data_IF_956033950837
#
_entry.id   IF_956033950837
#
_cell.length_a   1.000
_cell.length_b   1.000
_cell.length_c   1.000
_cell.angle_alpha   90.00
_cell.angle_beta   90.00
_cell.angle_gamma   90.00
#
_symmetry.space_group_name_H-M   'P 1'
#
loop_
_entity.id
_entity.type
_entity.pdbx_description
1 polymer ?
#
# COMPACT_ATOMS: atom_id res chain seq x y z
N UNK A 1 -16.42 -3.45 18.06
CA UNK A 1 -16.21 -2.31 16.24
C UNK A 1 -17.86 -2.01 15.80
N UNK A 2 -18.55 -3.49 15.71
CA UNK A 2 -19.71 -3.25 15.46
C UNK A 2 -20.67 -2.11 15.55
N UNK A 3 -20.38 -1.73 16.88
CA UNK A 3 -21.86 -0.99 17.58
C UNK A 3 -21.36 0.73 17.22
N UNK A 4 -20.57 1.51 16.57
CA UNK A 4 -20.17 2.61 15.83
C UNK A 4 -19.90 2.60 14.29
N UNK A 5 -20.54 1.41 13.44
CA UNK A 5 -20.08 1.06 11.89
C UNK A 5 -21.09 2.87 11.61
N UNK A 6 -22.02 2.79 12.23
CA UNK A 6 -22.95 3.79 11.26
C UNK A 6 -22.95 4.98 12.10
N UNK A 7 -22.28 5.41 13.31
CA UNK A 7 -22.07 6.70 14.24
C UNK A 7 -22.06 7.60 13.68
N UNK A 8 -21.55 7.88 12.71
CA UNK A 8 -20.98 9.02 12.63
C UNK A 8 -21.95 9.90 11.05
N UNK A 9 -23.32 9.19 10.84
CA UNK A 9 -24.08 9.75 9.58
C UNK A 9 -23.60 9.48 8.23
N UNK A 10 -22.49 8.64 8.31
CA UNK A 10 -21.97 8.73 6.96
C UNK A 10 -21.52 6.83 6.68
N UNK A 11 -22.63 5.90 6.04
CA UNK A 11 -22.36 4.76 5.53
C UNK A 11 -21.19 4.34 4.94
N UNK A 12 -20.49 3.88 5.75
CA UNK A 12 -19.00 3.13 4.21
C UNK A 12 -19.88 2.51 3.84
N UNK A 13 -19.31 2.36 2.20
CA UNK A 13 -20.47 1.09 1.93
C UNK A 13 -19.17 0.82 0.96
N UNK A 14 -17.99 1.17 0.64
CA UNK A 14 -17.02 0.60 0.09
C UNK A 14 -15.19 0.63 1.09
N UNK A 15 -14.29 0.05 0.90
CA UNK A 15 -13.05 0.29 1.94
C UNK A 15 -11.96 -0.11 0.47
N UNK A 16 -10.71 0.72 0.16
CA UNK A 16 -9.89 0.45 -0.44
C UNK A 16 -8.99 0.14 -0.32
N UNK A 17 -8.54 -0.92 0.24
CA UNK A 17 -7.59 -1.85 0.84
C UNK A 17 -6.23 -1.62 0.22
N UNK A 18 -5.69 -0.81 0.24
CA UNK A 18 -4.02 -0.81 0.04
C UNK A 18 -3.57 -2.05 -0.59
N UNK A 19 -3.40 -2.85 -1.88
CA UNK A 19 -2.79 -4.04 -1.87
C UNK A 19 -1.38 -3.64 -3.09
N UNK A 20 -0.62 -4.96 -2.74
CA UNK A 20 0.92 -5.01 -3.61
C UNK A 20 0.38 -6.31 -4.71
N UNK A 21 0.61 -5.99 -6.17
CA UNK A 21 0.55 -6.55 -6.93
C UNK A 21 1.82 -7.91 -6.61
N UNK A 22 1.65 -8.70 -7.47
CA UNK A 22 2.45 -9.99 -6.93
C UNK A 22 4.15 -9.61 -7.18
N UNK A 23 4.09 -8.86 -8.41
CA UNK A 23 5.28 -8.26 -9.17
C UNK A 23 6.26 -7.81 -7.95
N UNK A 24 5.50 -6.82 -7.23
CA UNK A 24 5.88 -5.92 -6.28
C UNK A 24 6.31 -6.34 -4.83
N UNK A 25 4.84 -7.58 -4.52
CA UNK A 25 5.35 -8.02 -2.74
C UNK A 25 6.63 -9.35 -3.26
N UNK A 26 6.56 -9.53 -4.32
CA UNK A 26 7.55 -10.18 -4.45
C UNK A 26 9.04 -9.73 -4.48
N UNK A 27 9.25 -8.91 -5.15
CA UNK A 27 10.29 -8.37 -5.24
C UNK A 27 10.89 -7.10 -3.86
N UNK A 28 10.25 -6.86 -3.31
CA UNK A 28 10.13 -5.62 -2.16
C UNK A 28 10.03 -6.67 -0.99
N UNK A 29 9.10 -7.26 -0.86
CA UNK A 29 9.24 -8.37 0.54
C UNK A 29 9.36 -9.34 0.32
N UNK A 30 9.39 -10.16 -0.87
CA UNK A 30 10.10 -11.75 -1.12
C UNK A 30 9.40 -12.32 -0.61
N UNK A 31 10.28 -14.12 -0.47
CA UNK A 31 10.14 -15.26 0.47
C UNK A 31 10.66 -15.23 2.11
N UNK A 32 11.21 -13.64 2.22
CA UNK A 32 11.91 -13.59 3.69
C UNK A 32 10.95 -13.20 4.75
N UNK A 33 11.28 -13.34 6.07
CA UNK A 33 10.43 -12.53 7.37
C UNK A 33 9.49 -12.32 7.22
N UNK A 34 8.76 -10.88 7.94
CA UNK A 34 7.32 -11.02 8.20
C UNK A 34 6.52 -11.32 7.05
N UNK A 35 6.97 -10.84 5.93
CA UNK A 35 5.48 -11.55 4.81
C UNK A 35 5.53 -12.73 4.46
N UNK A 36 6.24 -13.90 4.56
CA UNK A 36 6.30 -15.44 4.60
C UNK A 36 5.74 -15.78 5.76
N UNK A 37 5.81 -15.32 7.16
CA UNK A 37 5.10 -16.03 8.30
C UNK A 37 3.91 -15.21 7.88
N UNK A 38 3.36 -13.94 7.48
CA UNK A 38 2.10 -13.36 6.97
C UNK A 38 1.24 -14.66 6.81
N UNK A 39 2.36 -15.36 5.12
CA UNK A 39 1.55 -15.88 4.52
C UNK A 39 1.19 -17.45 5.06
N UNK A 40 1.72 -17.81 5.77
CA UNK A 40 2.31 -19.16 7.11
C UNK A 40 0.74 -19.23 7.91
N UNK A 41 0.92 -17.80 8.28
CA UNK A 41 -0.62 -17.32 9.80
C UNK A 41 -1.71 -17.38 9.11
N UNK A 42 -1.94 -16.75 7.96
CA UNK A 42 -3.05 -16.61 7.02
C UNK A 42 -3.67 -17.64 6.20
N UNK A 43 -2.67 -18.68 5.76
CA UNK A 43 -2.94 -19.70 5.09
C UNK A 43 -3.22 -18.79 3.51
N UNK A 44 -2.43 -18.20 3.10
CA UNK A 44 -2.52 -17.10 1.93
C UNK A 44 -1.72 -17.33 1.03
N UNK A 45 -1.82 -17.48 -0.53
CA UNK A 45 -0.61 -17.82 -1.25
C UNK A 45 0.26 -16.22 -1.44
N UNK A 46 -0.23 -14.82 -1.18
CA UNK A 46 -0.14 -13.85 -1.18
C UNK A 46 -1.37 -12.74 -1.03
N UNK A 47 -0.71 -11.29 -1.28
CA UNK A 47 -1.81 -10.18 -1.70
C UNK A 47 -2.74 -10.60 -2.31
N UNK A 48 -3.98 -9.94 -2.12
CA UNK A 48 -5.26 -10.07 -3.59
C UNK A 48 -4.34 -9.71 -5.18
N UNK A 49 -5.33 -9.53 -5.54
CA UNK A 49 -4.92 -8.99 -7.33
C UNK A 49 -6.16 -7.61 -6.50
N UNK A 50 -5.43 -6.51 -7.29
CA UNK A 50 -6.40 -5.34 -7.48
C UNK A 50 -7.86 -5.22 -8.27
N UNK A 51 -8.41 -4.67 -7.80
CA UNK A 51 -9.66 -4.13 -8.69
C UNK A 51 -9.26 -2.57 -9.60
N UNK A 52 -8.70 -1.86 -8.33
CA UNK A 52 -8.47 -0.25 -9.34
C UNK A 52 -6.86 -0.41 -9.19
N UNK A 53 -6.22 0.66 -10.02
CA UNK A 53 -4.74 0.96 -10.06
C UNK A 53 -5.13 2.66 -10.18
N UNK A 54 -4.14 3.61 -9.58
CA UNK A 54 -4.33 4.71 -9.79
C UNK A 54 -2.96 5.41 -10.28
N UNK A 55 -2.73 6.28 -10.79
CA UNK A 55 -1.24 6.84 -11.64
C UNK A 55 -0.97 8.04 -10.76
N UNK A 56 -0.80 7.88 -9.93
CA UNK A 56 0.25 9.33 -8.99
C UNK A 56 1.38 10.01 -9.59
N UNK A 57 1.88 9.64 -10.96
CA UNK A 57 2.97 10.69 -11.66
C UNK A 57 2.53 12.20 -11.15
N UNK A 58 1.58 12.46 -11.56
CA UNK A 58 1.16 14.06 -11.26
C UNK A 58 1.46 14.38 -9.71
N UNK A 59 1.54 13.67 -8.65
CA UNK A 59 1.49 13.98 -7.80
C UNK A 59 2.99 13.44 -7.03
N UNK A 60 4.12 12.80 -7.90
CA UNK A 60 5.05 12.33 -7.40
C UNK A 60 6.10 13.11 -6.36
N UNK A 61 6.21 14.68 -6.73
CA UNK A 61 6.73 15.55 -5.30
C UNK A 61 6.35 15.57 -4.35
N UNK A 62 4.69 16.17 -3.94
CA UNK A 62 3.89 15.51 -2.87
C UNK A 62 4.23 14.55 -2.09
N UNK A 63 4.18 13.34 -3.06
CA UNK A 63 4.15 12.56 -2.48
C UNK A 63 5.66 12.10 -1.76
N UNK A 64 6.77 12.80 -2.54
CA UNK A 64 8.07 12.52 -2.07
C UNK A 64 8.35 13.22 -0.91
N UNK A 65 7.80 14.25 -0.92
CA UNK A 65 7.23 15.37 0.15
C UNK A 65 7.16 15.08 1.88
N UNK A 66 5.88 14.68 1.42
CA UNK A 66 5.28 13.24 2.53
C UNK A 66 6.54 11.95 3.26
N UNK A 67 6.68 11.74 2.11
CA UNK A 67 7.81 10.48 2.51
C UNK A 67 8.95 10.96 3.18
N UNK A 68 9.39 11.76 3.20
CA UNK A 68 10.83 12.70 3.25
C UNK A 68 9.88 13.02 4.70
N UNK A 69 9.09 13.91 4.88
CA UNK A 69 8.47 14.40 6.20
C UNK A 69 8.68 13.79 7.11
N UNK A 70 8.33 11.90 7.24
CA UNK A 70 8.31 10.97 7.65
C UNK A 70 9.74 10.87 8.57
N UNK A 71 10.44 11.91 8.90
CA UNK A 71 11.89 11.13 9.16
C UNK A 71 12.38 10.30 9.97
N UNK A 72 11.80 9.99 11.24
CA UNK A 72 11.25 9.18 12.33
C UNK A 72 11.07 7.82 11.53
N UNK A 73 10.46 7.70 10.70
CA UNK A 73 10.18 6.48 10.38
C UNK A 73 10.35 5.94 9.20
N UNK A 74 11.40 6.77 8.19
CA UNK A 74 12.52 6.32 7.56
C UNK A 74 12.78 5.30 7.18
N UNK A 75 13.19 4.18 8.33
CA UNK A 75 13.82 2.95 8.71
C UNK A 75 12.85 2.15 8.35
N UNK A 76 11.65 2.08 8.80
CA UNK A 76 10.69 1.42 8.20
C UNK A 76 9.69 1.26 6.85
N UNK A 77 9.64 2.75 6.37
CA UNK A 77 9.01 3.67 4.97
C UNK A 77 10.27 2.91 3.67
N UNK A 78 11.15 2.52 4.18
CA UNK A 78 12.89 2.15 2.83
C UNK A 78 12.21 0.64 2.81
N UNK A 79 11.45 0.15 3.97
CA UNK A 79 11.00 -1.97 3.93
C UNK A 79 10.25 -1.62 2.86
N UNK A 80 8.91 -0.77 2.05
CA UNK A 80 8.42 -0.95 1.12
C UNK A 80 8.84 0.06 -0.18
N UNK A 81 8.92 1.18 0.20
CA UNK A 81 9.63 1.87 -0.49
C UNK A 81 11.07 2.05 -0.66
N UNK A 82 11.58 1.23 -1.19
CA UNK A 82 13.25 1.10 -1.38
C UNK A 82 13.67 2.09 -2.21
N UNK A 83 14.58 2.66 -1.44
CA UNK A 83 15.34 3.81 -2.45
C UNK A 83 14.93 5.03 -2.36
N UNK A 84 13.65 5.54 -2.06
CA UNK A 84 12.86 6.79 -2.62
C UNK A 84 13.74 8.29 -2.24
N UNK A 85 14.27 7.67 -0.84
CA UNK A 85 14.94 8.98 -0.14
C UNK A 85 16.71 9.50 -1.31
N UNK A 86 17.08 8.21 -2.22
CA UNK A 86 18.21 8.55 -3.08
C UNK A 86 17.82 9.01 -4.14
N UNK A 87 16.90 9.56 -4.56
CA UNK A 87 16.65 9.75 -6.04
C UNK A 87 15.72 10.75 -6.17
N UNK A 88 15.27 11.29 -7.27
CA UNK A 88 14.70 12.67 -7.70
C UNK A 88 13.36 11.89 -7.55
N UNK A 89 11.97 12.82 -6.98
CA UNK A 89 10.54 12.44 -7.51
C UNK A 89 10.49 12.06 -8.86
N UNK A 90 10.25 12.65 -9.89
CA UNK A 90 10.64 12.04 -10.70
C UNK A 90 11.09 11.18 -11.44
N UNK A 91 12.03 11.06 -11.07
CA UNK A 91 13.08 9.89 -11.48
C UNK A 91 12.41 8.32 -10.94
N UNK A 92 12.09 8.49 -9.21
CA UNK A 92 11.69 7.59 -8.55
C UNK A 92 10.21 7.02 -9.14
N UNK A 93 9.36 7.75 -9.02
CA UNK A 93 8.16 7.71 -9.23
C UNK A 93 7.72 7.66 -10.84
N UNK A 94 8.95 7.28 -11.71
CA UNK A 94 8.69 6.97 -12.96
C UNK A 94 8.33 5.54 -13.44
N UNK A 95 9.01 4.99 -11.82
CA UNK A 95 9.17 3.45 -11.70
C UNK A 95 8.10 2.70 -10.55
N UNK A 96 7.94 3.37 -9.90
CA UNK A 96 6.66 3.61 -9.00
C UNK A 96 5.35 4.42 -8.83
N UNK A 97 4.67 5.25 -10.27
CA UNK A 97 4.03 5.50 -10.51
C UNK A 97 2.83 5.03 -9.94
N UNK A 98 2.61 3.12 -9.56
CA UNK A 98 0.92 3.38 -9.75
C UNK A 98 0.82 2.81 -7.97
N UNK A 99 -0.34 3.22 -7.60
CA UNK A 99 -1.20 2.42 -6.39
C UNK A 99 -1.81 1.74 -6.84
N UNK A 100 -2.30 0.43 -6.04
CA UNK A 100 -3.11 -0.40 -6.38
C UNK A 100 -3.98 -0.59 -5.07
N UNK A 101 -5.21 -1.05 -5.45
CA UNK A 101 -6.12 -1.59 -4.13
C UNK A 101 -7.30 -2.10 -4.99
N UNK A 102 -8.27 -3.00 -3.54
CA UNK A 102 -8.59 -3.96 -3.77
C UNK A 102 -9.94 -3.12 -3.35
N UNK A 103 -10.84 -3.12 -3.88
CA UNK A 103 -12.63 -2.91 -3.46
C UNK A 103 -13.12 -3.72 -2.29
N UNK A 104 -13.45 -3.38 -1.14
CA UNK A 104 -14.21 -4.65 -0.29
C UNK A 104 -15.64 -3.99 -0.08
N UNK A 105 -16.54 -4.58 -0.52
CA UNK A 105 -17.48 -3.85 -0.17
C UNK A 105 -18.08 -4.45 1.63
N UNK A 106 -18.66 -3.42 2.17
CA UNK A 106 -18.86 -3.37 3.47
C UNK A 106 -20.26 -4.89 4.11
N UNK A 107 -20.42 -5.03 3.05
CA UNK A 107 -21.97 -5.80 2.79
C UNK A 107 -21.13 -7.20 3.29
N UNK A 108 -20.09 -7.67 2.44
CA UNK A 108 -19.59 -8.67 2.39
C UNK A 108 -18.47 -8.95 2.98
N UNK A 109 -18.09 -8.08 4.12
CA UNK A 109 -17.09 -8.27 5.09
C UNK A 109 -17.62 -9.10 6.98
#
# INVERSE_FOLDING_TARGET
CKLWKDSLNFPVKKIYQNVWPESQSTKIMGDKGVYKMGKEVYKCVGMPTPDVEIDISKYADNKMDVLLAHASQHRNLKKFMPFYNYYPAGIYFSIFNKEHFRILNVRDI
#
